data_IF_160709006899
#
_entry.id   IF_160709006899
#
_cell.length_a   1.000
_cell.length_b   1.000
_cell.length_c   1.000
_cell.angle_alpha   90.00
_cell.angle_beta   90.00
_cell.angle_gamma   90.00
#
_symmetry.space_group_name_H-M   'P 1'
#
loop_
_entity.id
_entity.type
_entity.pdbx_description
1 polymer ?
#
# COMPACT_ATOMS: atom_id res chain seq x y z
N UNK A 1 -7.87 -2.53 -4.01
CA UNK A 1 -8.35 -2.46 -5.42
C UNK A 1 -9.66 -3.36 -6.10
N UNK A 2 -10.49 -3.07 -6.31
CA UNK A 2 -11.40 -4.57 -7.02
C UNK A 2 -11.69 -4.05 -8.39
N UNK A 3 -10.99 -4.23 -9.28
CA UNK A 3 -10.66 -3.79 -10.92
C UNK A 3 -12.17 -4.74 -11.11
N UNK A 4 -12.52 -5.08 -10.77
CA UNK A 4 -13.86 -6.70 -11.11
C UNK A 4 -14.92 -6.19 -10.33
N UNK A 5 -14.98 -5.24 -9.66
CA UNK A 5 -16.39 -5.12 -8.75
C UNK A 5 -17.76 -4.88 -9.76
N UNK A 6 -17.53 -4.54 -10.80
CA UNK A 6 -19.12 -4.70 -11.34
C UNK A 6 -19.30 -5.27 -12.83
N UNK A 7 -18.64 -6.81 -12.88
CA UNK A 7 -18.45 -7.63 -13.74
C UNK A 7 -19.36 -7.77 -14.67
N UNK A 8 -20.10 -8.29 -15.67
CA UNK A 8 -21.67 -9.15 -16.08
C UNK A 8 -22.04 -9.66 -15.71
N UNK A 9 -22.97 -10.50 -15.47
CA UNK A 9 -23.23 -11.26 -14.76
C UNK A 9 -23.17 -12.95 -15.77
N UNK A 10 -22.37 -12.88 -17.14
CA UNK A 10 -22.16 -13.90 -17.41
C UNK A 10 -20.40 -14.12 -17.19
N UNK A 11 -19.72 -13.71 -16.54
CA UNK A 11 -18.16 -13.64 -15.96
C UNK A 11 -17.94 -13.67 -14.34
N UNK A 12 -17.42 -14.73 -13.74
CA UNK A 12 -16.98 -14.97 -12.84
C UNK A 12 -15.78 -14.37 -12.68
N UNK A 13 -16.13 -13.08 -11.65
CA UNK A 13 -14.99 -12.21 -10.83
C UNK A 13 -13.66 -12.78 -10.39
N UNK A 14 -12.52 -12.46 -10.81
CA UNK A 14 -11.28 -13.10 -10.63
C UNK A 14 -10.82 -12.95 -9.07
N UNK A 15 -10.77 -13.59 -8.52
CA UNK A 15 -10.59 -12.83 -7.17
C UNK A 15 -9.24 -13.03 -6.89
N UNK A 16 -8.63 -13.78 -7.74
CA UNK A 16 -7.06 -13.53 -8.01
C UNK A 16 -6.12 -11.94 -7.61
N UNK A 17 -7.45 -10.99 -8.36
CA UNK A 17 -6.64 -9.57 -8.51
C UNK A 17 -7.11 -8.64 -7.95
N UNK A 18 -8.13 -9.27 -7.01
CA UNK A 18 -8.85 -8.37 -5.29
C UNK A 18 -7.24 -8.07 -4.37
N UNK A 19 -6.79 -6.86 -4.66
CA UNK A 19 -5.85 -6.50 -3.80
C UNK A 19 -6.39 -5.81 -2.65
N UNK A 20 -6.02 -6.39 -1.38
CA UNK A 20 -5.82 -5.30 0.10
C UNK A 20 -4.47 -5.11 0.02
N UNK A 21 -4.64 -3.60 0.51
CA UNK A 21 -3.30 -2.50 0.85
C UNK A 21 -3.36 -1.93 2.44
N UNK A 22 -2.78 -3.05 2.72
CA UNK A 22 -2.09 -1.96 4.07
C UNK A 22 -1.05 -1.15 4.75
N UNK A 23 -1.18 0.16 4.48
CA UNK A 23 -0.15 0.91 4.90
C UNK A 23 0.04 1.44 6.62
N UNK A 24 1.16 1.02 7.43
CA UNK A 24 1.58 1.79 7.85
C UNK A 24 2.71 2.85 7.95
N UNK A 25 2.19 3.86 8.20
CA UNK A 25 3.37 5.14 8.37
C UNK A 25 3.85 5.27 9.77
N UNK A 26 4.81 5.89 9.94
CA UNK A 26 5.52 6.74 11.16
C UNK A 26 6.55 7.93 10.75
N UNK A 27 6.35 8.39 11.36
CA UNK A 27 6.82 10.05 10.69
C UNK A 27 7.29 10.80 12.27
N UNK A 28 8.41 11.47 11.89
CA UNK A 28 9.38 11.59 13.42
C UNK A 28 10.17 12.90 12.74
N UNK A 29 9.90 13.84 13.56
CA UNK A 29 10.73 15.30 13.47
C UNK A 29 11.26 15.74 14.55
N UNK A 30 12.62 14.74 14.21
CA UNK A 30 13.63 15.76 15.51
C UNK A 30 14.13 16.80 15.53
N UNK A 31 13.97 17.59 14.47
CA UNK A 31 14.10 19.13 14.57
C UNK A 31 12.76 19.63 13.39
N UNK A 32 12.38 20.72 13.74
CA UNK A 32 11.45 21.14 12.64
C UNK A 32 11.48 21.47 11.45
N UNK A 33 12.74 21.60 10.86
CA UNK A 33 12.81 21.22 9.40
C UNK A 33 13.52 20.05 9.43
N UNK A 34 13.60 19.10 9.76
CA UNK A 34 13.90 17.74 9.60
C UNK A 34 12.79 16.74 9.70
N UNK A 35 12.49 15.84 8.54
CA UNK A 35 11.32 14.72 8.85
C UNK A 35 11.70 13.37 8.06
N UNK A 36 11.50 12.43 9.34
CA UNK A 36 11.71 11.31 9.18
C UNK A 36 10.57 10.57 9.19
N UNK A 37 10.47 9.96 7.64
CA UNK A 37 9.36 9.03 7.43
C UNK A 37 9.70 7.57 6.88
N UNK A 38 8.88 6.90 7.23
CA UNK A 38 9.05 5.35 7.49
C UNK A 38 7.63 4.40 6.84
N UNK A 39 7.40 4.34 6.00
CA UNK A 39 5.82 3.65 5.64
C UNK A 39 6.32 2.29 5.06
N UNK A 40 5.43 1.63 5.90
CA UNK A 40 5.81 -0.05 5.86
C UNK A 40 4.12 -0.40 5.05
N UNK A 41 4.67 -1.07 3.90
CA UNK A 41 3.00 -1.56 3.11
C UNK A 41 3.03 -3.28 2.80
N UNK A 42 2.10 -3.48 3.15
CA UNK A 42 1.69 -4.85 3.42
C UNK A 42 0.87 -5.01 2.44
N UNK A 43 0.44 -5.79 1.20
CA UNK A 43 -0.30 -5.74 0.19
C UNK A 43 -0.58 -7.56 0.27
N UNK A 44 -1.78 -7.71 0.49
CA UNK A 44 -2.46 -9.01 0.55
C UNK A 44 -3.09 -9.13 -1.18
N UNK A 45 -2.95 -10.11 -1.60
CA UNK A 45 -3.66 -10.10 -2.57
C UNK A 45 -4.75 -12.04 -1.68
N UNK A 46 -6.06 -12.33 -2.53
CA UNK A 46 -6.72 -13.30 -2.57
C UNK A 46 -6.06 -14.43 -3.27
N UNK A 47 -5.37 -14.26 -3.82
CA UNK A 47 -4.80 -15.41 -4.24
C UNK A 47 -3.06 -14.96 -5.06
N UNK A 48 -2.10 -15.74 -4.54
CA UNK A 48 -0.86 -15.15 -5.05
C UNK A 48 -0.17 -14.42 -3.71
N UNK A 49 0.81 -14.48 -3.74
CA UNK A 49 2.34 -13.35 -2.74
C UNK A 49 2.45 -12.13 -3.80
N UNK A 50 1.93 -10.99 -2.63
CA UNK A 50 2.35 -9.89 -3.26
C UNK A 50 3.39 -9.58 -2.07
N UNK A 51 4.65 -8.88 -2.90
CA UNK A 51 5.72 -8.73 -1.77
C UNK A 51 5.54 -7.44 -1.13
N UNK A 52 5.47 -7.40 -0.06
CA UNK A 52 5.52 -5.86 1.02
C UNK A 52 6.86 -5.02 0.63
N UNK A 53 6.61 -3.83 0.65
CA UNK A 53 6.92 -2.46 0.22
C UNK A 53 7.56 -1.60 1.22
N UNK A 54 8.85 -1.74 1.82
CA UNK A 54 9.16 -0.59 2.76
C UNK A 54 9.69 0.55 1.79
N UNK A 55 9.03 1.70 2.61
CA UNK A 55 9.84 3.11 1.75
C UNK A 55 10.27 3.74 3.41
N UNK A 56 11.55 4.76 3.06
CA UNK A 56 12.10 5.43 3.70
C UNK A 56 12.32 6.49 2.82
N UNK A 57 12.03 7.44 3.62
CA UNK A 57 11.99 8.90 3.38
C UNK A 57 12.55 10.19 4.61
N UNK A 58 13.69 10.95 3.61
CA UNK A 58 14.01 12.18 5.06
C UNK A 58 13.76 13.59 4.18
N UNK A 59 13.13 14.36 5.19
CA UNK A 59 12.66 15.03 4.43
C UNK A 59 13.49 16.73 4.81
N UNK A 60 14.18 17.50 4.24
CA UNK A 60 14.80 18.84 4.95
C UNK A 60 13.71 19.99 4.33
N UNK A 61 13.61 21.11 5.54
CA UNK A 61 12.75 22.09 4.66
C UNK A 61 13.40 23.54 5.26
N UNK A 62 13.51 24.10 4.40
CA UNK A 62 14.41 25.40 4.13
C UNK A 62 13.63 26.31 4.32
#
# INVERSE_FOLDING_TARGET
YDTQYDVPSGFIPDESKAIQVHTVGLQFKPIPNVVLKADYRNRSAKEGKIADELNLGIGYVF
#
